data_IF_959458501913
#
_entry.id   IF_959458501913
#
_cell.length_a   1.000
_cell.length_b   1.000
_cell.length_c   1.000
_cell.angle_alpha   90.00
_cell.angle_beta   90.00
_cell.angle_gamma   90.00
#
_symmetry.space_group_name_H-M   'P 1'
#
loop_
_entity.id
_entity.type
_entity.pdbx_description
1 polymer ?
#
# COMPACT_ATOMS: atom_id res chain seq x y z
N UNK A 1 33.37 2.05 22.60
CA UNK A 1 33.77 3.12 23.09
C UNK A 1 34.90 2.86 23.95
N UNK A 2 36.07 3.17 24.06
CA UNK A 2 37.21 3.09 24.72
C UNK A 2 36.76 3.05 26.62
N UNK A 3 37.84 2.83 27.11
CA UNK A 3 38.25 3.33 28.57
C UNK A 3 38.25 4.22 28.39
N UNK A 4 39.27 5.18 27.59
CA UNK A 4 39.94 6.32 28.03
C UNK A 4 38.99 7.37 27.01
N UNK A 5 37.78 6.69 26.20
CA UNK A 5 37.14 7.70 25.58
C UNK A 5 35.84 7.82 26.83
N UNK A 6 36.00 6.93 27.51
CA UNK A 6 34.35 6.72 28.67
C UNK A 6 35.04 7.51 29.39
N UNK A 7 36.14 8.11 30.06
CA UNK A 7 36.73 9.06 30.80
C UNK A 7 36.57 10.72 30.13
N UNK A 8 36.62 10.78 28.56
CA UNK A 8 36.56 12.16 28.05
C UNK A 8 34.82 12.47 28.04
N UNK A 9 34.02 11.07 27.92
CA UNK A 9 32.68 11.45 28.20
C UNK A 9 32.38 12.02 29.76
N UNK A 10 33.02 11.10 30.80
CA UNK A 10 32.61 11.97 32.19
C UNK A 10 33.01 13.17 32.44
N UNK A 11 34.40 13.42 31.74
CA UNK A 11 34.86 15.00 32.26
C UNK A 11 34.06 15.95 31.21
N UNK A 12 33.70 15.40 30.06
CA UNK A 12 32.71 16.48 29.11
C UNK A 12 31.56 16.83 30.16
N UNK A 13 30.11 15.80 30.57
CA UNK A 13 29.67 16.07 31.05
C UNK A 13 29.41 16.77 32.81
N UNK A 14 30.90 16.38 33.56
CA UNK A 14 31.15 16.88 34.65
C UNK A 14 31.47 18.69 34.10
N UNK A 15 31.39 19.29 33.05
CA UNK A 15 32.10 20.10 32.17
C UNK A 15 30.71 21.41 32.53
N UNK A 16 29.43 20.46 31.34
CA UNK A 16 28.37 21.06 30.83
C UNK A 16 27.60 20.48 32.18
N UNK A 17 27.71 20.20 32.96
CA UNK A 17 26.60 19.60 34.80
C UNK A 17 27.55 19.42 35.69
N UNK A 18 27.86 20.98 36.30
CA UNK A 18 28.85 21.40 37.50
C UNK A 18 28.41 20.63 38.82
N UNK A 19 26.89 20.88 38.66
CA UNK A 19 26.13 19.90 40.05
C UNK A 19 26.49 18.71 39.90
N UNK A 20 26.98 17.94 39.05
CA UNK A 20 26.34 15.99 39.71
C UNK A 20 28.27 16.13 39.37
N UNK A 21 27.79 15.34 40.68
CA UNK A 21 28.85 14.56 41.46
C UNK A 21 29.07 12.93 40.79
N UNK A 22 30.78 13.68 40.40
CA UNK A 22 31.80 12.19 39.93
C UNK A 22 32.67 12.13 40.33
N UNK A 23 33.03 11.19 41.06
CA UNK A 23 33.76 10.32 41.47
C UNK A 23 34.80 9.87 40.87
N UNK A 24 36.21 9.10 41.29
CA UNK A 24 37.04 8.46 40.75
C UNK A 24 36.70 7.13 40.01
N UNK A 25 35.73 6.13 40.20
CA UNK A 25 35.32 5.23 39.56
C UNK A 25 34.13 5.39 38.45
N UNK A 26 33.41 6.40 38.49
CA UNK A 26 32.38 6.98 37.02
C UNK A 26 32.57 6.85 35.95
N UNK A 27 33.93 6.94 35.91
CA UNK A 27 34.18 6.80 34.32
C UNK A 27 34.38 5.24 33.94
N UNK A 28 34.71 4.21 34.80
CA UNK A 28 34.89 2.89 34.58
C UNK A 28 33.11 2.37 34.25
N UNK A 29 32.50 2.76 35.51
CA UNK A 29 31.06 2.44 35.35
C UNK A 29 30.29 3.23 34.24
N UNK A 30 30.38 4.00 33.38
CA UNK A 30 29.92 4.71 32.53
C UNK A 30 30.42 3.71 30.89
N UNK A 31 31.75 3.98 30.76
CA UNK A 31 32.67 3.04 29.87
C UNK A 31 31.82 1.51 29.71
N UNK A 32 31.76 0.90 31.12
CA UNK A 32 31.03 -0.58 30.59
C UNK A 32 29.27 -0.40 30.12
N UNK A 33 28.70 0.73 30.57
CA UNK A 33 27.47 1.06 29.59
C UNK A 33 27.20 1.44 28.47
N UNK A 34 28.26 2.42 28.46
CA UNK A 34 28.30 3.02 26.73
C UNK A 34 29.01 2.49 25.71
N UNK A 35 29.82 1.07 26.35
CA UNK A 35 31.17 0.35 25.91
C UNK A 35 30.65 -0.17 24.23
N UNK A 36 29.10 -0.17 23.92
CA UNK A 36 28.86 -0.61 22.65
C UNK A 36 28.31 0.89 22.11
N UNK A 37 28.63 1.59 22.25
CA UNK A 37 28.28 2.73 20.92
C UNK A 37 29.82 3.78 20.63
N UNK A 38 29.45 4.22 19.48
CA UNK A 38 30.90 5.45 19.09
C UNK A 38 30.69 6.42 20.26
N UNK A 39 32.40 6.80 20.30
CA UNK A 39 32.61 7.98 21.37
C UNK A 39 31.47 9.19 20.71
N UNK A 40 31.99 9.60 19.54
CA UNK A 40 30.83 10.86 18.68
C UNK A 40 29.51 10.88 18.55
N UNK A 41 28.71 9.46 18.87
CA UNK A 41 27.39 9.39 19.12
C UNK A 41 27.08 9.51 20.84
N UNK A 42 27.90 9.13 21.51
CA UNK A 42 27.84 10.14 22.93
C UNK A 42 28.23 11.17 23.47
N UNK A 43 28.97 11.99 22.18
CA UNK A 43 29.37 13.31 22.78
C UNK A 43 28.22 13.78 22.43
N UNK A 44 27.67 13.74 20.59
CA UNK A 44 26.62 14.66 20.60
C UNK A 44 25.39 14.20 20.96
N UNK A 45 24.50 13.32 21.90
CA UNK A 45 24.18 12.51 22.58
C UNK A 45 23.84 13.58 23.63
N UNK A 46 25.17 13.55 24.72
CA UNK A 46 25.49 14.76 25.89
C UNK A 46 24.84 16.21 25.40
N UNK A 47 25.52 16.71 24.47
CA UNK A 47 25.16 17.84 23.84
C UNK A 47 23.59 18.55 24.17
N UNK A 48 22.47 17.44 23.19
CA UNK A 48 21.18 17.36 23.60
C UNK A 48 20.69 17.07 24.78
N UNK A 49 21.03 16.38 25.44
CA UNK A 49 20.45 15.85 26.87
C UNK A 49 20.70 17.06 28.07
N UNK A 50 22.25 18.09 27.76
CA UNK A 50 22.79 18.81 28.49
C UNK A 50 21.96 20.29 28.39
N UNK A 51 21.51 20.30 27.07
CA UNK A 51 20.64 21.43 26.69
C UNK A 51 19.52 21.60 27.29
N UNK A 52 18.97 20.42 27.83
CA UNK A 52 17.33 19.94 28.47
C UNK A 52 17.11 20.10 29.39
N UNK A 53 18.03 19.54 30.47
CA UNK A 53 18.48 19.24 32.15
C UNK A 53 19.51 19.26 32.41
N UNK A 54 19.56 19.52 33.81
CA UNK A 54 20.87 19.97 34.74
C UNK A 54 21.79 18.62 35.12
N UNK A 55 21.39 17.76 34.19
CA UNK A 55 22.03 16.34 34.94
C UNK A 55 21.67 15.27 33.61
N UNK A 56 22.73 14.39 33.46
CA UNK A 56 22.99 13.38 32.82
C UNK A 56 23.35 12.21 33.07
N UNK A 57 22.65 10.91 32.69
CA UNK A 57 22.81 9.78 33.07
C UNK A 57 23.25 9.15 32.01
N UNK A 58 23.68 7.99 32.07
CA UNK A 58 24.24 7.07 30.71
C UNK A 58 23.14 6.30 30.28
N UNK A 59 22.15 6.66 31.18
CA UNK A 59 20.42 6.20 30.09
C UNK A 59 19.76 6.91 29.67
N UNK A 60 20.03 7.94 29.74
CA UNK A 60 19.30 9.18 28.82
C UNK A 60 20.67 9.52 27.60
N UNK A 61 21.72 9.26 27.81
CA UNK A 61 22.46 9.22 26.58
C UNK A 61 22.05 7.94 25.72
N UNK A 62 21.94 6.82 26.11
CA UNK A 62 21.88 5.67 25.50
C UNK A 62 20.35 6.15 24.71
N UNK A 63 18.98 6.53 25.46
CA UNK A 63 17.86 6.91 24.86
C UNK A 63 18.14 7.83 23.83
N UNK A 64 19.10 9.10 23.97
CA UNK A 64 19.25 9.65 22.83
C UNK A 64 19.61 9.75 21.35
N UNK A 65 20.78 8.72 21.50
CA UNK A 65 21.46 7.73 20.89
C UNK A 65 20.63 6.58 19.69
N UNK A 66 19.75 6.22 20.47
CA UNK A 66 18.75 5.47 19.93
C UNK A 66 17.66 5.92 19.19
N UNK A 67 17.11 7.50 19.85
CA UNK A 67 16.27 7.65 19.22
C UNK A 67 16.97 9.03 17.75
N UNK A 68 18.07 9.00 17.64
CA UNK A 68 18.62 9.87 16.75
C UNK A 68 18.99 8.62 15.61
N UNK A 69 19.60 7.26 15.84
CA UNK A 69 19.60 6.09 15.33
C UNK A 69 18.01 5.97 14.75
N UNK A 70 17.41 6.26 15.09
CA UNK A 70 15.99 5.83 14.79
C UNK A 70 15.36 6.88 13.96
N UNK A 71 15.50 7.90 14.06
CA UNK A 71 15.43 9.14 12.74
C UNK A 71 16.04 8.85 12.16
N UNK A 72 17.27 8.39 11.65
CA UNK A 72 18.29 8.44 10.36
C UNK A 72 17.94 7.17 9.84
N UNK A 73 17.10 5.66 10.26
CA UNK A 73 16.55 4.90 9.87
C UNK A 73 15.42 5.01 8.72
N UNK A 74 14.38 6.39 9.54
CA UNK A 74 13.40 6.77 9.23
C UNK A 74 13.82 7.58 7.76
N UNK A 75 14.36 8.50 7.65
CA UNK A 75 14.92 9.39 7.19
C UNK A 75 15.95 8.77 6.09
N UNK A 76 16.42 7.76 6.09
CA UNK A 76 17.08 6.74 5.24
C UNK A 76 16.03 6.29 3.83
N UNK A 77 14.68 6.21 4.14
CA UNK A 77 13.67 5.13 3.63
C UNK A 77 14.18 3.63 2.44
N UNK A 78 15.05 3.09 3.67
CA UNK A 78 15.46 1.87 3.53
C UNK A 78 14.22 1.04 2.54
N UNK A 79 14.82 0.85 1.16
CA UNK A 79 14.23 -0.18 0.42
C UNK A 79 15.82 -1.55 0.40
N UNK A 80 15.15 -2.51 0.50
CA UNK A 80 15.28 -3.83 0.25
C UNK A 80 14.75 -4.73 -0.94
N UNK A 81 15.47 -5.02 -2.32
CA UNK A 81 14.76 -5.47 -3.47
C UNK A 81 14.55 -6.81 -3.73
N UNK A 82 15.67 -7.36 -2.73
CA UNK A 82 15.63 -9.06 -2.62
C UNK A 82 16.12 -9.61 -3.91
N UNK A 83 17.60 -10.55 -3.22
CA UNK A 83 17.81 -11.61 -4.78
C UNK A 83 16.70 -13.05 -4.75
N UNK A 84 16.29 -13.13 -5.73
CA UNK A 84 15.85 -14.28 -6.48
C UNK A 84 16.28 -15.62 -5.62
N UNK A 85 17.61 -15.30 -5.48
CA UNK A 85 18.61 -16.80 -5.16
C UNK A 85 18.63 -17.03 -3.99
N UNK A 86 18.71 -16.28 -3.35
CA UNK A 86 18.76 -16.03 -1.30
C UNK A 86 17.53 -16.42 -0.77
N UNK A 87 18.02 -17.27 0.70
CA UNK A 87 17.21 -17.74 1.62
C UNK A 87 16.95 -16.77 2.00
N UNK A 88 15.67 -17.15 3.22
CA UNK A 88 15.17 -16.07 3.80
C UNK A 88 16.02 -15.97 5.35
N UNK A 89 17.13 -16.40 5.23
CA UNK A 89 17.74 -16.41 6.85
C UNK A 89 19.05 -14.93 5.81
N UNK A 90 19.38 -15.64 4.67
CA UNK A 90 20.67 -14.25 4.15
C UNK A 90 19.59 -13.07 3.79
N UNK A 91 18.77 -12.79 3.31
CA UNK A 91 17.37 -11.74 3.46
C UNK A 91 17.47 -11.20 4.55
N UNK A 92 16.95 -11.80 5.97
CA UNK A 92 17.23 -11.37 6.66
C UNK A 92 18.37 -10.76 7.51
N UNK A 93 19.45 -11.41 7.12
CA UNK A 93 20.84 -10.98 7.65
C UNK A 93 21.18 -9.91 6.73
N UNK A 94 20.66 -10.00 5.47
CA UNK A 94 21.22 -8.68 4.65
C UNK A 94 20.32 -7.14 4.89
N UNK A 95 19.22 -7.30 5.41
CA UNK A 95 17.85 -6.36 5.80
C UNK A 95 18.16 -5.87 7.15
N UNK A 96 19.11 -6.82 8.29
CA UNK A 96 19.46 -5.82 9.24
C UNK A 96 21.08 -5.11 9.10
N UNK A 97 21.85 -5.52 8.15
CA UNK A 97 22.97 -4.82 7.69
C UNK A 97 22.34 -3.73 7.37
N UNK A 98 21.58 -3.29 6.32
CA UNK A 98 20.87 -2.02 5.63
C UNK A 98 20.55 -1.28 7.04
N UNK A 99 20.03 -2.08 7.77
CA UNK A 99 19.06 -1.05 8.52
C UNK A 99 20.21 -0.45 9.52
N UNK A 100 21.00 -1.12 10.13
CA UNK A 100 22.49 -0.60 10.67
C UNK A 100 23.46 0.09 10.13
N UNK A 101 23.29 0.19 8.72
CA UNK A 101 24.44 0.57 8.43
C UNK A 101 23.27 2.67 8.45
N UNK A 102 22.16 2.35 7.95
CA UNK A 102 21.34 3.41 7.98
C UNK A 102 21.53 3.83 9.40
N UNK A 103 21.20 3.08 10.64
CA UNK A 103 21.70 3.43 11.94
C UNK A 103 23.09 4.15 12.46
N UNK A 104 23.68 3.67 11.55
CA UNK A 104 24.84 4.56 11.78
C UNK A 104 25.45 5.58 10.99
N UNK A 105 24.38 5.76 10.34
CA UNK A 105 24.43 6.92 9.15
C UNK A 105 25.05 7.07 8.31
N UNK A 106 25.49 6.23 7.90
CA UNK A 106 26.10 5.31 6.48
C UNK A 106 25.83 5.43 5.26
N UNK A 107 24.13 5.27 5.48
CA UNK A 107 23.08 5.93 4.69
C UNK A 107 22.33 7.05 4.87
N UNK A 108 22.81 8.29 3.75
CA UNK A 108 22.34 9.19 4.11
C UNK A 108 20.52 9.29 3.60
N UNK A 109 20.12 10.52 4.43
CA UNK A 109 19.14 10.23 3.82
C UNK A 109 18.48 10.52 2.51
N UNK A 110 17.13 10.02 1.94
CA UNK A 110 16.88 9.80 0.56
C UNK A 110 15.30 10.09 0.65
N UNK A 111 14.91 10.63 -0.45
CA UNK A 111 13.39 10.25 -0.69
C UNK A 111 12.54 8.71 -0.75
N UNK A 112 11.31 8.66 -0.73
CA UNK A 112 10.44 7.62 -0.56
C UNK A 112 10.86 6.82 -2.53
N UNK A 113 10.59 8.23 -3.32
CA UNK A 113 10.60 8.14 -4.76
C UNK A 113 12.06 8.04 -4.77
N UNK A 114 13.30 8.89 -4.36
CA UNK A 114 14.57 8.18 -4.73
C UNK A 114 14.65 6.74 -4.22
N UNK A 115 14.46 6.43 -3.00
CA UNK A 115 14.71 4.74 -2.85
C UNK A 115 13.70 3.78 -3.75
N UNK A 116 12.89 4.10 -4.15
CA UNK A 116 12.07 3.35 -5.19
C UNK A 116 12.96 3.31 -6.49
N UNK A 117 13.93 4.11 -6.55
CA UNK A 117 14.44 3.86 -7.99
C UNK A 117 13.93 4.90 -8.99
N UNK A 118 12.49 5.85 -8.84
CA UNK A 118 11.85 6.54 -9.09
C UNK A 118 12.88 7.81 -9.32
N UNK A 119 13.52 8.18 -8.83
CA UNK A 119 14.23 9.32 -8.59
C UNK A 119 15.30 10.02 -10.42
N UNK A 120 15.29 8.64 -10.90
CA UNK A 120 16.06 8.86 -12.02
C UNK A 120 15.18 8.28 -13.53
N UNK A 121 13.76 8.23 -12.90
CA UNK A 121 12.59 8.23 -14.37
C UNK A 121 12.39 9.71 -14.41
N UNK A 122 12.99 10.60 -14.91
CA UNK A 122 12.26 11.50 -15.71
C UNK A 122 11.19 11.25 -16.05
N UNK A 123 10.12 11.95 -15.57
CA UNK A 123 8.93 12.03 -15.84
C UNK A 123 9.22 11.70 -17.42
N UNK A 124 8.17 10.70 -18.50
CA UNK A 124 8.40 10.56 -19.71
C UNK A 124 9.39 11.06 -20.50
N UNK A 125 10.33 11.00 -21.35
CA UNK A 125 10.98 11.99 -21.90
C UNK A 125 9.99 12.77 -22.98
N UNK A 126 9.98 14.14 -22.89
CA UNK A 126 9.50 14.32 -24.46
C UNK A 126 10.22 13.66 -25.76
N UNK A 127 9.19 13.07 -26.45
CA UNK A 127 9.77 12.34 -27.25
C UNK A 127 8.43 11.58 -28.01
N UNK A 128 8.06 11.46 -29.23
CA UNK A 128 7.26 10.90 -30.19
C UNK A 128 7.65 9.37 -30.36
N UNK A 129 8.25 8.79 -29.76
CA UNK A 129 8.71 7.29 -29.45
C UNK A 129 7.97 6.67 -28.45
N UNK A 130 6.72 7.54 -27.85
CA UNK A 130 6.05 6.52 -27.09
C UNK A 130 5.34 5.22 -27.70
N UNK A 131 5.39 4.04 -27.53
CA UNK A 131 4.16 2.99 -28.59
C UNK A 131 2.95 4.02 -28.28
N UNK A 132 1.90 3.07 -27.79
CA UNK A 132 0.20 3.37 -28.33
C UNK A 132 0.14 4.11 -26.81
N UNK A 133 1.18 4.83 -26.35
CA UNK A 133 0.50 5.15 -24.40
C UNK A 133 1.31 6.63 -24.37
N UNK A 134 1.80 7.40 -25.99
CA UNK A 134 1.80 8.28 -26.09
C UNK A 134 0.20 9.64 -25.55
N UNK A 135 0.95 10.78 -24.92
CA UNK A 135 -0.30 10.96 -23.94
C UNK A 135 -1.37 10.80 -23.11
N UNK A 136 -1.20 9.67 -22.74
CA UNK A 136 -1.90 9.20 -21.43
C UNK A 136 -1.47 10.02 -20.55
N UNK A 137 -0.20 9.93 -19.73
CA UNK A 137 -0.07 10.77 -18.62
C UNK A 137 -0.53 12.52 -19.01
N UNK A 138 -0.53 13.06 -19.79
CA UNK A 138 -0.99 14.11 -20.11
C UNK A 138 -2.71 13.84 -19.88
N UNK A 139 -2.99 13.27 -20.54
CA UNK A 139 -4.96 12.49 -20.42
C UNK A 139 -5.28 12.53 -18.81
N UNK A 140 -4.68 11.35 -18.44
CA UNK A 140 -4.58 11.46 -17.01
C UNK A 140 -4.59 12.65 -16.32
N UNK A 141 -3.69 13.58 -16.09
CA UNK A 141 -4.26 14.94 -15.30
C UNK A 141 -4.83 15.72 -15.97
N UNK A 142 -4.77 15.67 -17.30
CA UNK A 142 -6.09 16.65 -17.85
C UNK A 142 -7.42 16.16 -17.10
N UNK A 143 -7.64 14.87 -16.74
CA UNK A 143 -8.99 14.21 -16.16
C UNK A 143 -9.28 14.72 -14.61
N UNK A 144 -7.99 14.83 -14.11
CA UNK A 144 -7.99 14.95 -12.34
C UNK A 144 -9.03 16.60 -12.36
N UNK A 145 -10.03 16.30 -11.43
CA UNK A 145 -10.93 17.14 -11.07
C UNK A 145 -12.09 17.33 -12.45
N UNK A 146 -11.99 16.35 -13.82
CA UNK A 146 -12.98 16.66 -14.58
C UNK A 146 -13.84 15.28 -14.45
N UNK A 147 -14.83 15.58 -13.99
CA UNK A 147 -16.10 14.27 -14.00
C UNK A 147 -16.27 13.98 -14.70
N UNK A 148 -15.72 12.90 -15.01
CA UNK A 148 -15.99 10.99 -16.35
C UNK A 148 -17.04 11.73 -16.72
N UNK A 149 -17.12 11.45 -18.28
CA UNK A 149 -18.44 12.07 -19.29
C UNK A 149 -19.48 10.74 -19.03
N UNK A 150 -20.80 11.12 -18.15
CA UNK A 150 -21.73 10.38 -18.03
C UNK A 150 -21.93 9.76 -19.47
N UNK A 151 -21.78 10.01 -20.07
CA UNK A 151 -21.95 9.40 -21.51
C UNK A 151 -20.77 9.54 -22.44
N UNK A 152 -20.31 8.35 -22.57
CA UNK A 152 -18.68 8.83 -23.78
C UNK A 152 -20.15 7.89 -24.98
N UNK A 153 -19.52 8.73 -26.62
CA UNK A 153 -19.56 8.46 -27.79
C UNK A 153 -19.21 6.65 -28.00
N UNK A 154 -20.25 5.71 -28.51
CA UNK A 154 -19.97 4.48 -28.63
C UNK A 154 -20.38 4.04 -26.83
N UNK A 155 -20.28 3.64 -26.05
CA UNK A 155 -20.31 3.16 -24.66
C UNK A 155 -22.29 3.11 -24.52
N UNK A 156 -22.14 2.17 -24.41
CA UNK A 156 -23.59 1.50 -24.15
C UNK A 156 -24.33 2.34 -22.63
N UNK A 157 -25.26 3.05 -22.26
CA UNK A 157 -25.41 3.96 -20.98
C UNK A 157 -26.98 3.13 -20.73
N UNK A 158 -26.60 1.93 -19.66
CA UNK A 158 -28.13 1.73 -19.55
C UNK A 158 -29.22 1.86 -19.06
N UNK A 159 -28.58 3.11 -17.87
CA UNK A 159 -29.51 4.27 -17.70
C UNK A 159 -30.29 5.10 -18.30
N UNK A 160 -30.10 4.94 -19.94
CA UNK A 160 -30.92 6.09 -21.21
C UNK A 160 -31.82 5.10 -21.41
N UNK A 161 -32.03 4.05 -21.05
CA UNK A 161 -33.78 3.33 -21.33
C UNK A 161 -34.53 3.15 -20.03
N UNK A 162 -35.79 2.81 -20.02
CA UNK A 162 -36.52 2.47 -18.53
C UNK A 162 -35.93 0.91 -18.46
N UNK A 163 -36.36 0.56 -17.21
CA UNK A 163 -36.13 -0.50 -16.58
C UNK A 163 -37.64 -1.49 -16.78
N UNK A 164 -37.52 -2.51 -17.40
CA UNK A 164 -38.90 -3.30 -17.85
C UNK A 164 -38.92 -3.93 -16.16
N UNK A 165 -38.41 -4.55 -15.75
CA UNK A 165 -38.06 -5.13 -14.30
C UNK A 165 -38.62 -4.69 -12.94
N UNK A 166 -38.24 -3.53 -13.00
CA UNK A 166 -39.17 -2.24 -11.98
C UNK A 166 -39.36 -1.27 -12.16
N UNK A 167 -39.92 -0.95 -13.57
CA UNK A 167 -40.80 0.62 -14.00
C UNK A 167 -39.44 1.67 -13.77
N UNK A 168 -38.06 1.61 -13.56
CA UNK A 168 -36.82 2.70 -13.54
C UNK A 168 -36.88 3.29 -14.56
N UNK A 169 -37.67 4.75 -14.43
CA UNK A 169 -37.51 5.69 -15.74
C UNK A 169 -35.69 5.97 -16.48
N UNK A 170 -35.84 6.42 -17.63
CA UNK A 170 -34.32 7.08 -17.97
C UNK A 170 -33.80 7.99 -16.62
N UNK A 171 -32.38 7.83 -16.72
CA UNK A 171 -31.87 8.65 -15.44
C UNK A 171 -31.75 7.52 -13.95
N UNK A 172 -33.24 7.10 -14.02
CA UNK A 172 -33.01 6.77 -12.45
C UNK A 172 -32.33 5.65 -11.94
N UNK A 173 -31.98 5.15 -11.04
CA UNK A 173 -31.36 3.98 -10.19
C UNK A 173 -33.01 2.45 -10.30
N UNK A 174 -32.74 1.94 -11.03
CA UNK A 174 -33.05 0.43 -10.34
C UNK A 174 -33.48 0.52 -8.97
N UNK A 175 -34.43 0.03 -8.75
CA UNK A 175 -34.82 -0.46 -7.06
C UNK A 175 -35.21 -2.19 -7.33
N UNK A 176 -34.98 -2.80 -5.79
CA UNK A 176 -35.67 -3.83 -5.90
C UNK A 176 -36.22 -4.01 -4.31
N UNK A 177 -37.28 -3.77 -3.91
CA UNK A 177 -38.38 -4.03 -2.96
C UNK A 177 -38.21 -2.81 -2.02
N UNK A 178 -38.43 -1.56 -3.02
CA UNK A 178 -37.98 -0.10 -2.54
C UNK A 178 -36.52 0.09 -2.23
N UNK A 179 -35.63 -0.39 -1.86
CA UNK A 179 -34.15 -0.35 -2.21
C UNK A 179 -33.66 0.04 -3.63
N UNK A 180 -32.61 1.25 -3.44
CA UNK A 180 -31.84 1.23 -4.73
C UNK A 180 -31.15 0.49 -4.64
N UNK A 181 -30.57 -0.11 -6.17
CA UNK A 181 -29.46 -1.00 -6.41
C UNK A 181 -28.36 0.20 -7.03
N UNK A 182 -27.25 -0.76 -6.51
CA UNK A 182 -25.57 -0.30 -7.21
C UNK A 182 -26.14 -0.36 -8.87
N UNK A 183 -26.01 -1.18 -8.68
CA UNK A 183 -26.13 -1.27 -10.27
C UNK A 183 -27.69 -1.83 -10.51
N UNK A 184 -27.60 -1.45 -12.56
CA UNK A 184 -29.07 -1.86 -13.12
C UNK A 184 -29.65 -3.21 -13.46
N UNK A 185 -30.44 -2.90 -13.35
CA UNK A 185 -31.11 -4.93 -13.28
C UNK A 185 -30.20 -5.60 -14.54
N UNK A 186 -30.41 -7.03 -14.79
CA UNK A 186 -29.68 -7.48 -16.31
C UNK A 186 -30.25 -7.25 -17.22
N UNK A 187 -31.53 -7.06 -16.94
CA UNK A 187 -32.65 -7.03 -17.98
C UNK A 187 -32.31 -6.04 -18.74
N UNK A 188 -32.52 -4.40 -18.03
CA UNK A 188 -32.03 -3.14 -18.51
C UNK A 188 -30.51 -2.83 -19.24
N UNK A 189 -29.64 -4.33 -18.57
CA UNK A 189 -28.46 -3.68 -19.49
C UNK A 189 -28.45 -4.64 -20.66
N UNK A 190 -29.33 -5.55 -20.69
CA UNK A 190 -29.48 -5.93 -22.24
C UNK A 190 -30.25 -5.75 -23.26
N UNK A 191 -31.62 -5.30 -22.60
CA UNK A 191 -32.24 -4.30 -23.26
C UNK A 191 -31.65 -2.81 -24.16
N UNK A 192 -30.54 -2.17 -23.28
CA UNK A 192 -29.85 -1.11 -23.76
C UNK A 192 -28.81 -1.42 -24.82
N UNK A 193 -27.91 -2.83 -24.56
CA UNK A 193 -27.39 -3.45 -25.50
C UNK A 193 -27.96 -3.67 -27.10
N UNK A 194 -29.30 -3.83 -26.72
CA UNK A 194 -29.95 -4.11 -27.92
C UNK A 194 -30.06 -3.27 -28.66
N UNK A 195 -31.06 -2.25 -27.73
CA UNK A 195 -31.17 -0.64 -28.69
C UNK A 195 -30.28 0.08 -29.29
N UNK A 196 -28.85 -0.17 -28.81
CA UNK A 196 -27.85 0.25 -29.44
C UNK A 196 -27.13 -0.32 -30.64
N UNK A 197 -28.34 -1.47 -30.41
CA UNK A 197 -27.87 -2.71 -32.10
C UNK A 197 -28.88 -2.51 -32.93
N UNK A 198 -29.88 -1.40 -32.54
CA UNK A 198 -30.94 -1.26 -33.33
C UNK A 198 -31.89 -2.68 -33.25
N UNK A 199 -32.09 -3.23 -32.29
CA UNK A 199 -33.10 -4.85 -31.85
C UNK A 199 -33.99 -3.67 -31.03
N UNK A 200 -35.12 -4.35 -31.06
CA UNK A 200 -36.27 -4.11 -30.51
C UNK A 200 -35.86 -4.69 -28.99
N UNK A 201 -36.59 -4.42 -27.96
CA UNK A 201 -36.36 -5.02 -26.57
C UNK A 201 -36.68 -6.14 -26.63
N UNK A 202 -36.78 -6.98 -25.44
CA UNK A 202 -36.95 -8.12 -24.91
C UNK A 202 -37.96 -8.09 -24.54
N UNK A 203 -39.22 -8.93 -24.76
CA UNK A 203 -40.53 -9.19 -24.58
C UNK A 203 -40.50 -10.06 -23.18
N UNK A 204 -40.75 -9.47 -21.93
CA UNK A 204 -41.32 -10.16 -21.02
C UNK A 204 -41.59 -11.18 -20.92
N UNK A 205 -42.82 -11.70 -21.45
CA UNK A 205 -43.32 -12.73 -21.68
C UNK A 205 -42.86 -13.89 -22.00
N UNK A 206 -42.03 -13.19 -23.58
CA UNK A 206 -41.47 -14.39 -24.48
C UNK A 206 -40.35 -14.57 -23.45
N UNK A 207 -39.65 -13.77 -22.70
CA UNK A 207 -38.09 -14.22 -21.60
C UNK A 207 -38.80 -15.32 -20.45
N UNK A 208 -39.38 -14.62 -20.10
CA UNK A 208 -40.57 -15.74 -18.91
C UNK A 208 -40.79 -17.34 -19.99
N UNK A 209 -41.30 -17.09 -20.99
CA UNK A 209 -41.90 -18.86 -21.69
C UNK A 209 -40.29 -19.38 -22.01
N UNK A 210 -39.38 -18.39 -22.49
CA UNK A 210 -38.00 -19.31 -22.60
C UNK A 210 -37.57 -19.80 -21.43
N UNK A 211 -37.85 -18.78 -20.55
CA UNK A 211 -37.13 -19.53 -19.05
C UNK A 211 -37.95 -20.74 -18.77
N UNK A 212 -39.04 -20.89 -19.03
CA UNK A 212 -40.10 -21.91 -18.18
C UNK A 212 -39.74 -23.19 -19.52
N UNK A 213 -39.37 -23.03 -20.52
CA UNK A 213 -38.67 -24.06 -21.67
C UNK A 213 -37.89 -24.94 -21.11
N UNK A 214 -37.04 -23.72 -20.65
CA UNK A 214 -35.55 -24.18 -20.05
C UNK A 214 -35.25 -24.74 -19.19
N UNK A 215 -36.30 -24.45 -17.87
CA UNK A 215 -36.46 -25.29 -16.54
C UNK A 215 -37.14 -26.16 -17.09
N UNK A 216 -38.35 -26.97 -17.95
CA UNK A 216 -38.65 -28.08 -18.35
C UNK A 216 -37.55 -29.01 -18.51
N UNK A 217 -36.80 -28.77 -20.18
CA UNK A 217 -35.83 -29.38 -20.24
C UNK A 217 -34.77 -29.78 -19.29
N UNK A 218 -34.71 -29.18 -18.60
CA UNK A 218 -33.53 -29.43 -17.12
C UNK A 218 -34.10 -29.80 -16.48
N UNK A 219 -35.05 -30.42 -16.18
CA UNK A 219 -36.17 -31.20 -15.22
C UNK A 219 -36.42 -32.13 -16.09
N UNK A 220 -36.58 -32.71 -17.43
CA UNK A 220 -36.71 -33.52 -17.97
C UNK A 220 -35.30 -34.16 -18.08
N UNK A 221 -34.49 -33.77 -18.23
CA UNK A 221 -32.79 -34.34 -18.94
C UNK A 221 -32.56 -34.82 -17.20
N UNK A 222 -33.17 -34.15 -15.96
CA UNK A 222 -32.50 -34.83 -14.86
C UNK A 222 -33.33 -36.21 -14.50
N UNK A 223 -34.41 -36.22 -14.84
CA UNK A 223 -35.50 -37.47 -14.84
C UNK A 223 -34.27 -38.60 -15.98
N UNK A 224 -34.21 -38.51 -16.71
CA UNK A 224 -33.59 -39.13 -17.67
C UNK A 224 -32.18 -39.93 -17.03
N UNK A 225 -31.42 -39.42 -16.54
CA UNK A 225 -30.27 -39.24 -15.85
C UNK A 225 -30.84 -39.88 -14.63
N UNK A 226 -31.64 -39.93 -13.43
CA UNK A 226 -31.85 -41.08 -12.81
C UNK A 226 -32.86 -42.03 -13.22
N UNK A 227 -33.33 -42.16 -13.96
CA UNK A 227 -34.02 -43.54 -14.99
C UNK A 227 -33.01 -44.84 -15.68
N UNK A 228 -31.97 -43.88 -15.49
CA UNK A 228 -30.56 -44.22 -16.45
C UNK A 228 -29.43 -44.94 -15.66
N UNK A 229 -29.60 -44.53 -14.29
CA UNK A 229 -28.65 -44.75 -12.96
C UNK A 229 -29.56 -46.10 -12.38
N UNK A 230 -30.57 -46.05 -11.98
CA UNK A 230 -31.10 -47.04 -11.18
C UNK A 230 -31.28 -48.21 -12.48
N UNK A 231 -31.44 -47.67 -13.84
CA UNK A 231 -31.25 -49.02 -14.33
C UNK A 231 -29.61 -49.70 -14.82
N UNK A 232 -28.50 -48.88 -14.30
CA UNK A 232 -27.34 -49.67 -14.69
C UNK A 232 -27.13 -50.07 -12.72
N UNK A 233 -27.62 -49.96 -11.90
CA UNK A 233 -27.22 -50.13 -10.79
C UNK A 233 -28.35 -51.40 -10.63
N UNK A 234 -29.44 -52.05 -11.04
CA UNK A 234 -30.27 -53.38 -11.49
C UNK A 234 -29.46 -53.95 -12.24
N UNK A 235 -28.48 -53.73 -13.15
CA UNK A 235 -27.89 -54.34 -14.24
C UNK A 235 -26.74 -55.46 -13.92
#
# INVERSE_FOLDING_TARGET
>A
MTPKEAVLIAKYVATLCPQQKFNEFTPNAWGNVLAPYAFEEAQAAVDAVSSRQAFVSPSEIITEIKARRAERIELANVVYDGDPLETGAESAAALREIIRAAGDGLTGPSSIRASLGAGDRLALPPGADHGPYEGRAAAIRASIGKMPPRVREGVVNPRGIPCQTCGALPGASCTTRGRRRQDVHPSRRDDAVRAAAGLPPVDAAEALQAQARIQAASAAALVRETEQDLEAEAS
#
